data_IF_689820895768
#
_entry.id   IF_689820895768
#
_cell.length_a   1.000
_cell.length_b   1.000
_cell.length_c   1.000
_cell.angle_alpha   90.00
_cell.angle_beta   90.00
_cell.angle_gamma   90.00
#
_symmetry.space_group_name_H-M   'P 1'
#
loop_
_entity.id
_entity.type
_entity.pdbx_description
1 polymer ?
#
# COMPACT_ATOMS: atom_id res chain seq x y z
N UNK A 1 -7.74 -26.02 5.13
CA UNK A 1 -7.42 -25.41 3.42
C UNK A 1 -8.57 -24.18 4.39
N UNK A 2 -7.93 -23.34 3.30
CA UNK A 2 -8.47 -21.95 3.07
C UNK A 2 -9.47 -21.84 1.86
N UNK A 3 -10.92 -22.55 2.25
CA UNK A 3 -11.89 -22.25 0.97
C UNK A 3 -11.96 -21.13 -0.13
N UNK A 4 -12.08 -19.86 1.12
CA UNK A 4 -12.66 -18.74 0.20
C UNK A 4 -10.86 -18.32 -0.56
N UNK A 5 -10.01 -18.60 0.40
CA UNK A 5 -8.75 -18.16 -0.99
C UNK A 5 -8.35 -18.82 -1.50
N UNK A 6 -8.44 -20.14 -2.00
CA UNK A 6 -8.53 -20.93 -2.68
C UNK A 6 -9.58 -20.68 -3.99
N UNK A 7 -10.77 -20.53 -3.54
CA UNK A 7 -11.59 -20.39 -4.66
C UNK A 7 -11.33 -18.55 -5.61
N UNK A 8 -11.13 -17.83 -4.58
CA UNK A 8 -10.69 -16.53 -5.15
C UNK A 8 -9.49 -16.16 -6.22
N UNK A 9 -8.16 -17.49 -5.67
CA UNK A 9 -7.22 -18.33 -6.57
C UNK A 9 -7.47 -18.75 -7.62
N UNK A 10 -8.60 -19.62 -7.94
CA UNK A 10 -8.65 -20.43 -9.05
C UNK A 10 -9.75 -19.67 -9.93
N UNK A 11 -10.44 -18.09 -9.59
CA UNK A 11 -11.29 -17.55 -10.20
C UNK A 11 -10.55 -15.99 -10.62
N UNK A 12 -9.08 -15.96 -10.28
CA UNK A 12 -8.02 -14.98 -10.54
C UNK A 12 -8.54 -13.49 -10.13
N UNK A 13 -9.27 -14.25 -8.90
CA UNK A 13 -9.89 -12.91 -8.49
C UNK A 13 -8.40 -12.17 -7.19
N UNK A 14 -8.55 -10.66 -6.52
CA UNK A 14 -7.73 -10.43 -6.01
C UNK A 14 -7.89 -10.21 -4.59
N UNK A 15 -7.12 -10.58 -3.52
CA UNK A 15 -7.63 -10.26 -2.28
C UNK A 15 -7.20 -8.89 -1.92
N UNK A 16 -7.91 -7.75 -1.66
CA UNK A 16 -7.64 -6.75 -0.96
C UNK A 16 -6.98 -6.96 0.40
N UNK A 17 -6.17 -6.68 1.15
CA UNK A 17 -5.93 -7.05 2.45
C UNK A 17 -4.79 -6.04 3.35
N UNK A 18 -6.20 -6.08 4.27
CA UNK A 18 -5.64 -4.65 5.54
C UNK A 18 -5.89 -5.33 6.64
N UNK A 19 -4.82 -5.49 7.56
CA UNK A 19 -5.07 -6.27 9.17
C UNK A 19 -3.60 -5.79 9.72
N UNK A 20 -3.65 -6.37 11.43
CA UNK A 20 -2.84 -5.73 11.83
C UNK A 20 -1.72 -7.20 11.98
N UNK A 21 -0.40 -6.80 12.10
CA UNK A 21 0.70 -7.83 12.19
C UNK A 21 0.70 -8.89 12.63
N UNK A 22 -0.65 -9.71 13.80
CA UNK A 22 -0.57 -11.27 13.74
C UNK A 22 -1.06 -11.64 12.66
N UNK A 23 -2.18 -11.15 11.80
CA UNK A 23 -2.98 -11.52 10.49
C UNK A 23 -1.95 -11.65 9.34
N UNK A 24 -1.18 -10.95 9.42
CA UNK A 24 -0.09 -10.80 7.75
C UNK A 24 0.52 -11.68 8.36
N UNK A 25 0.89 -12.30 9.69
CA UNK A 25 1.67 -13.63 9.73
C UNK A 25 1.02 -14.57 9.32
N UNK A 26 -0.35 -14.90 9.68
CA UNK A 26 -1.26 -15.82 9.27
C UNK A 26 -1.14 -15.62 8.05
N UNK A 27 -1.07 -14.58 7.37
CA UNK A 27 -1.11 -14.86 5.72
C UNK A 27 -0.07 -14.86 4.94
N UNK A 28 1.17 -14.88 5.69
CA UNK A 28 2.41 -15.10 5.04
C UNK A 28 1.86 -16.76 4.54
N UNK A 29 1.49 -17.58 5.47
CA UNK A 29 1.09 -19.14 5.54
C UNK A 29 0.30 -19.09 4.15
N UNK A 30 -0.79 -18.92 4.09
CA UNK A 30 -1.60 -18.86 3.27
C UNK A 30 -1.15 -18.60 1.90
N UNK A 31 -0.28 -17.68 2.12
CA UNK A 31 0.31 -17.23 0.10
C UNK A 31 1.81 -18.07 0.10
N UNK A 32 2.14 -19.11 1.17
CA UNK A 32 2.98 -19.91 1.17
C UNK A 32 2.00 -21.32 0.31
N UNK A 33 0.99 -21.45 0.72
CA UNK A 33 0.06 -22.97 0.48
C UNK A 33 -0.72 -22.80 -0.62
N UNK A 34 -1.04 -20.84 -1.10
CA UNK A 34 -1.51 -20.68 -2.19
C UNK A 34 -0.79 -19.57 -3.35
N UNK A 35 0.51 -20.41 -3.92
CA UNK A 35 1.44 -19.58 -4.33
C UNK A 35 0.81 -18.32 -5.78
N UNK A 36 -0.01 -18.94 -6.44
CA UNK A 36 -0.97 -18.45 -7.55
C UNK A 36 -2.21 -17.61 -6.83
N UNK A 37 -2.04 -17.19 -5.35
CA UNK A 37 -2.89 -16.40 -4.66
C UNK A 37 -2.53 -14.52 -5.15
N UNK A 38 -2.88 -14.46 -5.68
CA UNK A 38 -3.11 -12.71 -5.82
C UNK A 38 -3.07 -11.62 -4.51
N UNK A 39 -2.60 -11.06 -4.21
CA UNK A 39 -2.87 -10.54 -2.87
C UNK A 39 -2.59 -8.67 -2.98
N UNK A 40 -2.82 -8.29 -2.55
CA UNK A 40 -2.95 -5.99 -2.69
C UNK A 40 -2.81 -5.59 -1.14
N UNK A 41 -1.72 -5.49 -0.70
CA UNK A 41 -1.62 -4.71 0.85
C UNK A 41 -2.14 -3.15 0.56
N UNK A 42 -3.20 -2.93 1.21
CA UNK A 42 -3.68 -1.65 1.56
C UNK A 42 -2.74 -0.27 2.10
N UNK A 43 -3.31 0.86 1.82
CA UNK A 43 -2.63 1.93 2.29
C UNK A 43 -0.75 1.82 3.05
N UNK A 44 -0.30 1.61 1.73
CA UNK A 44 1.02 1.57 2.19
C UNK A 44 1.56 0.59 3.07
N UNK A 45 0.63 -0.87 2.31
CA UNK A 45 0.95 -1.80 4.13
C UNK A 45 1.03 -1.65 5.13
N UNK A 46 0.23 -0.41 5.54
CA UNK A 46 0.38 -0.28 7.20
C UNK A 46 -0.60 -1.42 8.04
N UNK A 47 0.36 -1.39 9.31
CA UNK A 47 -0.22 -2.61 9.96
C UNK A 47 -1.20 -1.76 10.80
N UNK A 48 -1.87 -1.68 11.08
CA UNK A 48 -2.72 -0.64 12.11
C UNK A 48 -3.22 -1.17 13.16
N UNK A 49 -4.02 -1.24 13.92
CA UNK A 49 -5.27 -1.45 15.20
C UNK A 49 -6.13 -0.08 15.17
N UNK A 50 -7.67 -0.35 15.62
CA UNK A 50 -8.41 0.90 15.98
C UNK A 50 -8.01 1.25 17.59
N UNK A 51 -7.17 0.44 18.12
CA UNK A 51 -5.97 1.57 19.45
C UNK A 51 -5.20 2.48 19.11
N UNK A 52 -4.98 2.83 18.00
CA UNK A 52 -4.23 4.03 17.61
C UNK A 52 -4.79 4.85 16.49
N UNK A 53 -5.98 4.48 15.93
CA UNK A 53 -7.05 5.34 15.44
C UNK A 53 -7.13 6.48 16.16
N UNK A 54 -7.10 7.37 15.85
CA UNK A 54 -7.41 9.33 15.83
C UNK A 54 -8.01 9.96 14.67
N UNK A 55 -9.12 11.15 14.63
CA UNK A 55 -9.42 11.79 13.66
C UNK A 55 -8.37 13.23 13.88
N UNK A 56 -7.63 13.39 12.57
CA UNK A 56 -7.08 14.46 12.51
C UNK A 56 -8.05 15.79 11.94
N UNK A 57 -7.06 16.90 12.32
CA UNK A 57 -7.95 18.60 12.20
C UNK A 57 -8.69 18.48 11.09
N UNK A 58 -8.76 17.95 9.73
CA UNK A 58 -9.45 17.78 8.80
C UNK A 58 -10.80 16.71 8.99
N UNK A 59 -10.85 16.32 9.87
CA UNK A 59 -11.86 15.19 9.90
C UNK A 59 -11.30 13.83 9.53
N UNK A 60 -10.20 13.49 9.24
CA UNK A 60 -10.08 12.59 8.63
C UNK A 60 -9.20 11.49 9.37
N UNK A 61 -8.93 9.94 8.77
CA UNK A 61 -8.76 9.32 10.23
C UNK A 61 -6.89 9.51 9.86
N UNK A 62 -6.29 9.15 10.76
CA UNK A 62 -5.34 9.51 11.41
C UNK A 62 -4.78 8.02 12.31
N UNK A 63 -3.04 7.68 11.83
CA UNK A 63 -2.82 6.99 12.87
C UNK A 63 -1.23 7.07 13.30
N UNK A 64 -1.45 7.03 15.17
CA UNK A 64 -0.06 7.37 15.43
C UNK A 64 1.04 6.50 15.38
N UNK A 65 2.33 6.49 14.49
CA UNK A 65 2.79 5.85 14.13
C UNK A 65 4.07 6.01 13.98
N UNK A 66 5.42 5.34 14.56
CA UNK A 66 6.87 5.40 14.37
C UNK A 66 6.66 5.52 12.54
N UNK A 67 7.45 6.51 12.14
CA UNK A 67 7.86 6.35 10.22
C UNK A 67 9.16 6.11 10.50
N UNK A 68 9.66 4.93 9.72
CA UNK A 68 9.06 3.70 9.11
C UNK A 68 8.65 2.98 10.63
N UNK A 69 7.58 2.48 10.20
CA UNK A 69 6.86 1.49 11.10
C UNK A 69 7.76 -0.13 10.71
N UNK A 70 8.11 -0.38 12.19
CA UNK A 70 8.88 -1.54 12.71
C UNK A 70 8.02 -3.04 11.63
N UNK A 71 6.97 -2.82 11.20
CA UNK A 71 5.88 -3.74 10.39
C UNK A 71 6.55 -3.80 9.30
N UNK A 72 7.25 -2.61 8.27
CA UNK A 72 8.12 -2.59 6.92
C UNK A 72 8.62 -4.09 6.83
N UNK A 73 9.41 -4.79 8.25
CA UNK A 73 9.91 -6.08 7.51
C UNK A 73 9.45 -7.06 7.71
N UNK A 74 7.89 -7.00 8.23
CA UNK A 74 6.67 -7.95 8.10
C UNK A 74 6.29 -7.89 6.51
N UNK A 75 6.21 -6.71 6.19
CA UNK A 75 5.81 -6.17 4.60
C UNK A 75 6.77 -6.72 3.49
N UNK A 76 8.25 -6.88 3.90
CA UNK A 76 9.01 -7.12 2.77
C UNK A 76 9.15 -8.39 3.18
N UNK A 77 8.99 -9.43 3.81
CA UNK A 77 8.46 -10.65 4.04
C UNK A 77 7.46 -11.44 3.63
N UNK A 78 6.07 -10.62 3.57
CA UNK A 78 5.35 -11.16 2.14
C UNK A 78 5.48 -10.85 1.05
N UNK A 79 6.04 -9.95 0.54
CA UNK A 79 6.60 -9.30 -0.39
C UNK A 79 7.57 -10.03 -1.32
N UNK A 80 8.05 -11.17 -0.58
CA UNK A 80 9.11 -12.21 -1.35
C UNK A 80 7.87 -12.70 -1.85
N UNK A 81 6.68 -13.29 -2.14
CA UNK A 81 5.81 -13.63 -2.79
C UNK A 81 5.61 -12.61 -3.95
N UNK A 82 6.14 -12.88 -5.16
CA UNK A 82 5.74 -12.50 -6.69
C UNK A 82 4.67 -11.70 -6.58
N UNK A 83 3.34 -12.59 -6.37
CA UNK A 83 1.63 -12.16 -6.58
C UNK A 83 1.48 -11.42 -5.36
N UNK A 84 2.19 -10.63 -4.36
CA UNK A 84 1.74 -9.69 -3.92
C UNK A 84 2.33 -8.31 -4.67
N UNK A 85 1.29 -7.46 -4.11
CA UNK A 85 1.18 -6.06 -4.67
C UNK A 85 1.06 -5.45 -3.58
N UNK A 86 1.50 -3.64 -3.71
CA UNK A 86 1.28 -2.63 -2.71
C UNK A 86 0.14 -1.32 -3.34
N UNK A 87 -0.88 -1.33 -2.45
CA UNK A 87 -1.65 0.12 -2.82
C UNK A 87 -0.77 1.10 -2.21
N UNK A 88 -0.17 2.42 -3.09
CA UNK A 88 0.32 3.08 -2.81
C UNK A 88 -0.16 4.20 -2.50
N UNK A 89 -1.33 4.54 -1.21
CA UNK A 89 -2.24 5.20 -1.05
C UNK A 89 -2.41 5.67 0.56
N UNK A 90 -3.33 6.63 1.39
CA UNK A 90 -3.19 6.85 2.70
C UNK A 90 -2.76 7.55 3.85
N UNK A 91 -0.96 8.28 2.44
CA UNK A 91 -0.28 8.76 3.26
C UNK A 91 -0.71 9.86 4.26
N UNK A 92 -1.23 11.04 4.04
CA UNK A 92 -2.15 11.72 4.99
C UNK A 92 -2.79 11.06 6.13
N UNK A 93 -3.10 9.22 6.61
CA UNK A 93 -3.28 9.17 7.89
C UNK A 93 -2.32 8.95 8.55
N UNK A 94 -0.58 8.40 7.98
CA UNK A 94 0.44 8.44 8.96
C UNK A 94 1.45 9.37 9.28
N UNK A 95 1.46 10.35 8.06
CA UNK A 95 2.19 11.75 8.35
C UNK A 95 2.12 12.13 9.10
N UNK A 96 3.77 12.74 9.89
CA UNK A 96 3.50 13.96 10.84
C UNK A 96 3.70 15.21 10.16
N UNK A 97 4.77 15.24 8.83
CA UNK A 97 4.66 16.22 8.44
C UNK A 97 3.84 17.32 7.82
N UNK A 98 3.48 18.12 7.43
CA UNK A 98 2.72 18.68 6.29
C UNK A 98 2.78 18.26 5.45
N UNK A 99 2.35 18.52 4.04
CA UNK A 99 2.71 18.06 2.56
C UNK A 99 3.89 18.54 2.35
N UNK A 100 4.93 18.13 1.78
CA UNK A 100 4.58 16.73 0.70
C UNK A 100 4.94 15.51 1.50
N UNK A 101 4.40 15.56 2.47
CA UNK A 101 4.93 14.25 3.98
C UNK A 101 6.18 14.02 3.76
N UNK A 102 7.15 14.38 4.53
CA UNK A 102 8.86 14.57 4.20
C UNK A 102 9.16 13.45 4.67
N UNK A 103 8.74 12.87 5.85
CA UNK A 103 8.56 11.80 6.67
C UNK A 103 8.28 10.40 6.19
N UNK A 104 7.65 10.46 5.19
CA UNK A 104 7.11 9.05 4.29
C UNK A 104 8.16 8.89 3.13
N UNK A 105 9.01 9.66 2.82
CA UNK A 105 10.25 9.45 1.68
C UNK A 105 11.17 8.36 2.22
N UNK A 106 11.31 8.15 3.41
CA UNK A 106 11.92 6.50 3.92
C UNK A 106 11.20 5.09 4.14
N UNK A 107 9.89 5.56 3.72
CA UNK A 107 8.44 4.04 3.79
C UNK A 107 8.42 4.54 2.19
N UNK A 108 8.19 5.05 1.66
CA UNK A 108 8.39 5.24 -0.22
C UNK A 108 9.73 4.45 -0.54
N UNK A 109 10.49 4.77 -0.14
CA UNK A 109 11.76 4.18 -1.26
C UNK A 109 11.90 3.02 -0.89
N UNK A 110 11.66 2.47 0.42
CA UNK A 110 11.22 1.08 1.03
C UNK A 110 10.39 -0.25 0.77
N UNK A 111 9.59 1.00 0.21
CA UNK A 111 8.34 0.03 -0.76
C UNK A 111 8.56 -0.07 -1.83
N UNK A 112 9.34 1.09 -2.56
CA UNK A 112 10.14 0.92 -3.89
C UNK A 112 11.06 -0.36 -4.28
N UNK A 113 11.84 -0.67 -3.27
CA UNK A 113 13.09 -1.34 -2.93
C UNK A 113 12.23 -3.07 -2.89
N UNK A 114 11.22 -2.72 -2.16
CA UNK A 114 10.55 -4.23 -1.64
C UNK A 114 9.65 -4.54 -3.21
N UNK A 115 8.67 -3.77 -3.41
CA UNK A 115 7.95 -3.73 -4.25
C UNK A 115 8.23 -4.00 -6.06
N UNK A 116 9.42 -3.14 -6.03
CA UNK A 116 9.63 -2.57 -7.36
C UNK A 116 8.65 -2.06 -7.83
N UNK A 117 9.05 -1.47 -9.35
CA UNK A 117 7.79 -0.26 -9.75
C UNK A 117 7.00 -1.26 -10.48
N UNK A 118 6.82 -2.43 -10.53
CA UNK A 118 5.88 -3.43 -11.32
C UNK A 118 5.12 -4.10 -10.61
N UNK A 119 4.79 -3.59 -9.08
CA UNK A 119 4.22 -4.05 -8.05
C UNK A 119 3.54 -3.22 -7.15
N UNK A 120 3.76 -1.81 -7.62
CA UNK A 120 2.84 -0.55 -6.85
C UNK A 120 1.92 -0.14 -7.45
N UNK A 121 0.82 0.25 -7.15
CA UNK A 121 -0.67 0.41 -7.84
C UNK A 121 -0.80 1.87 -6.71
N UNK A 122 -0.60 3.19 -7.44
CA UNK A 122 -1.52 4.25 -6.61
C UNK A 122 -2.76 4.69 -6.44
N UNK A 123 -3.08 4.80 -5.22
CA UNK A 123 -4.45 5.55 -5.29
C UNK A 123 -4.40 7.07 -4.80
N UNK A 124 -5.81 7.54 -4.83
CA UNK A 124 -5.86 9.05 -4.10
C UNK A 124 -6.80 8.93 -2.42
N UNK A 125 -6.84 7.47 -2.32
CA UNK A 125 -7.79 7.21 -1.01
C UNK A 125 -9.03 8.85 -0.65
N UNK A 126 -9.84 8.67 -2.01
CA UNK A 126 -11.01 9.51 -1.92
C UNK A 126 -11.68 9.04 -0.48
N UNK A 127 -12.54 9.83 -0.05
CA UNK A 127 -13.14 10.96 -0.27
C UNK A 127 -11.72 12.08 0.69
N UNK A 128 -10.80 11.33 1.46
CA UNK A 128 -10.18 12.23 2.51
C UNK A 128 -9.37 13.68 2.00
N UNK A 129 -8.34 13.45 0.76
CA UNK A 129 -7.89 13.98 -0.07
C UNK A 129 -8.14 15.33 -1.03
N UNK A 130 -9.66 15.50 -0.83
CA UNK A 130 -10.31 16.24 -1.76
C UNK A 130 -10.26 17.74 -1.39
N UNK A 131 -10.04 18.19 0.07
CA UNK A 131 -9.55 19.08 0.11
C UNK A 131 -7.99 19.42 0.43
N UNK A 132 -7.72 18.50 1.61
CA UNK A 132 -6.42 18.54 2.11
C UNK A 132 -6.22 17.18 1.61
N UNK A 133 -4.61 17.23 1.14
CA UNK A 133 -4.16 18.32 0.15
C UNK A 133 -4.51 18.41 -1.33
N UNK A 134 -5.58 18.19 -1.54
CA UNK A 134 -6.40 18.11 -2.73
C UNK A 134 -5.69 17.26 -3.70
N UNK A 135 -6.60 16.86 -5.14
CA UNK A 135 -6.30 16.03 -5.98
C UNK A 135 -4.98 16.31 -7.08
N UNK A 136 -4.47 17.22 -6.89
CA UNK A 136 -3.92 17.54 -7.82
C UNK A 136 -2.23 17.82 -7.00
N UNK A 137 -2.22 17.61 -5.42
CA UNK A 137 -1.04 17.92 -4.45
C UNK A 137 -1.49 16.18 -4.52
N UNK A 138 -2.11 15.45 -4.32
CA UNK A 138 -1.83 13.72 -4.14
C UNK A 138 -1.52 13.24 -5.62
N UNK A 139 -2.03 13.22 -7.33
CA UNK A 139 -1.42 13.30 -8.15
C UNK A 139 0.44 13.73 -8.13
N UNK A 140 0.75 14.67 -7.55
CA UNK A 140 2.45 14.70 -7.22
C UNK A 140 3.02 14.23 -6.47
N UNK A 141 1.97 13.93 -5.39
CA UNK A 141 2.78 13.27 -4.37
C UNK A 141 3.99 12.00 -4.73
N UNK A 142 3.14 11.32 -5.84
CA UNK A 142 4.69 10.34 -6.00
C UNK A 142 6.00 10.84 -6.39
N UNK A 143 5.90 12.12 -7.34
CA UNK A 143 7.27 12.63 -8.03
C UNK A 143 8.10 13.17 -6.83
N UNK A 144 7.14 13.53 -5.64
CA UNK A 144 7.67 14.14 -4.13
C UNK A 144 7.66 13.06 -3.12
N UNK A 145 7.92 11.90 -3.20
CA UNK A 145 8.01 10.82 -2.30
C UNK A 145 9.32 10.45 -3.23
N UNK A 146 9.22 10.05 -4.67
CA UNK A 146 9.83 8.80 -5.21
C UNK A 146 10.61 10.30 -6.31
N UNK A 147 11.40 11.05 -6.10
CA UNK A 147 11.78 12.00 -7.11
C UNK A 147 12.73 11.00 -8.78
N UNK A 148 13.18 9.60 -7.67
CA UNK A 148 14.62 9.67 -8.80
C UNK A 148 14.02 8.03 -9.81
N UNK A 149 12.14 8.21 -9.78
CA UNK A 149 11.72 7.40 -10.70
C UNK A 149 12.02 7.91 -12.69
N UNK A 150 12.22 6.40 -13.47
CA UNK A 150 12.24 7.03 -14.37
C UNK A 150 10.38 7.83 -14.75
N UNK A 151 10.44 7.51 -16.14
CA UNK A 151 8.76 7.74 -16.69
C UNK A 151 8.25 6.61 -16.66
N UNK A 152 8.78 5.94 -16.65
CA UNK A 152 8.45 4.43 -17.31
C UNK A 152 7.95 3.64 -16.08
N UNK A 153 8.77 3.99 -15.15
CA UNK A 153 8.20 3.37 -13.68
C UNK A 153 6.87 3.73 -13.23
N UNK A 154 7.17 5.44 -13.22
CA UNK A 154 6.04 6.44 -12.86
C UNK A 154 4.65 6.00 -13.01
N UNK A 155 4.89 5.58 -14.83
CA UNK A 155 3.59 5.16 -15.51
C UNK A 155 3.02 4.09 -15.28
N UNK A 156 4.02 2.66 -15.06
CA UNK A 156 3.28 1.38 -13.90
C UNK A 156 2.76 1.58 -12.68
N UNK A 157 3.22 2.73 -11.92
CA UNK A 157 2.96 2.76 -10.97
C UNK A 157 1.52 3.35 -10.46
N UNK A 158 1.26 5.02 -11.35
CA UNK A 158 -0.06 5.21 -11.55
C UNK A 158 -1.10 5.01 -12.65
N UNK A 159 -0.94 3.73 -12.91
CA UNK A 159 -1.94 3.06 -13.83
C UNK A 159 -1.82 2.00 -14.19
N UNK A 160 -0.45 1.57 -15.13
CA UNK A 160 -0.19 0.37 -15.53
C UNK A 160 -0.28 -0.77 -15.28
N UNK A 161 0.41 -0.85 -14.14
CA UNK A 161 0.01 -1.93 -13.49
C UNK A 161 -1.33 -2.10 -12.67
N UNK A 162 -2.13 -1.17 -12.65
CA UNK A 162 -3.51 -1.44 -12.25
C UNK A 162 -4.35 -2.32 -13.78
N UNK A 163 -4.06 -1.73 -14.72
CA UNK A 163 -4.77 -1.94 -16.46
C UNK A 163 -4.05 -3.38 -16.60
N UNK A 164 -2.77 -4.05 -16.20
CA UNK A 164 -2.23 -5.26 -16.64
C UNK A 164 -3.32 -6.11 -15.40
N UNK A 165 -3.56 -5.61 -14.37
CA UNK A 165 -3.64 -6.43 -13.09
C UNK A 165 -4.95 -6.84 -12.75
N UNK A 166 -6.04 -5.79 -13.16
CA UNK A 166 -7.54 -6.01 -13.15
C UNK A 166 -7.91 -6.15 -14.57
N UNK A 167 -7.25 -5.67 -15.82
CA UNK A 167 -7.67 -6.20 -17.17
C UNK A 167 -8.61 -4.94 -17.37
N UNK A 168 -8.42 -4.41 -17.32
CA UNK A 168 -9.34 -3.09 -18.26
C UNK A 168 -9.45 -2.66 -19.08
#
# INVERSE_FOLDING_TARGET
MFPLFKAMAERKLKVWFYAEPPQVKLFDKVLKELPELVAVFNHCGFMVSLDNLAIDEHNRPHFSVKLPPETLDLLEMVAANPNTYLHFSGQYAFTHDPYPHNDMKPVAQRLLKIFGPNRMLWASDFPWITKEPGYQEQLALVDKLLPNLSTEDRAKICGGNAEELFVF
#
